data_IF_975152258023
#
_entry.id   IF_975152258023
#
_cell.length_a   1.000
_cell.length_b   1.000
_cell.length_c   1.000
_cell.angle_alpha   90.00
_cell.angle_beta   90.00
_cell.angle_gamma   90.00
#
_symmetry.space_group_name_H-M   'P 1'
#
loop_
_entity.id
_entity.type
_entity.pdbx_description
1 polymer ?
#
# COMPACT_ATOMS: atom_id res chain seq x y z
N UNK A 1 36.94 -8.86 13.73
CA UNK A 1 35.43 -7.98 12.83
C UNK A 1 36.87 -7.69 11.55
N UNK A 2 36.59 -8.45 10.53
CA UNK A 2 37.01 -8.14 9.06
C UNK A 2 37.31 -6.62 7.94
N UNK A 3 35.97 -6.01 8.82
CA UNK A 3 36.35 -4.39 8.57
C UNK A 3 37.99 -3.99 9.35
N UNK A 4 38.01 -4.09 10.61
CA UNK A 4 38.94 -3.71 11.38
C UNK A 4 40.11 -4.18 11.11
N UNK A 5 40.44 -5.39 10.72
CA UNK A 5 41.74 -6.15 9.93
C UNK A 5 42.32 -5.60 8.63
N UNK A 6 41.08 -5.35 8.16
CA UNK A 6 41.46 -4.44 6.62
C UNK A 6 41.60 -3.16 6.53
N UNK A 7 40.89 -2.16 7.60
CA UNK A 7 41.50 -0.89 7.85
C UNK A 7 42.94 -0.69 8.25
N UNK A 8 43.21 -1.60 9.69
CA UNK A 8 44.79 -1.77 10.03
C UNK A 8 45.87 -2.23 9.36
N UNK A 9 45.31 -2.87 8.08
CA UNK A 9 46.23 -3.36 7.51
C UNK A 9 46.72 -2.49 6.17
N UNK A 10 45.65 -1.42 5.90
CA UNK A 10 45.92 -0.42 4.84
C UNK A 10 45.71 1.06 5.27
N UNK A 11 45.80 2.23 5.58
CA UNK A 11 45.84 3.12 6.50
C UNK A 11 44.60 4.45 4.89
N UNK A 12 44.63 4.02 3.68
CA UNK A 12 44.47 4.56 2.51
C UNK A 12 42.81 4.12 2.21
N UNK A 13 42.22 2.89 2.68
CA UNK A 13 40.94 2.32 2.15
C UNK A 13 39.78 3.08 3.47
N UNK A 14 38.77 3.78 2.65
CA UNK A 14 37.69 4.65 3.24
C UNK A 14 36.81 3.01 3.60
N UNK A 15 36.58 3.34 4.80
CA UNK A 15 35.12 2.68 5.16
C UNK A 15 33.65 2.82 4.14
N UNK A 16 33.72 3.80 3.95
CA UNK A 16 32.61 3.48 2.81
C UNK A 16 32.58 2.85 1.51
N UNK A 17 33.75 2.62 1.02
CA UNK A 17 34.23 2.23 0.09
C UNK A 17 34.03 0.58 0.34
N UNK A 18 34.69 -0.28 1.41
CA UNK A 18 34.17 -1.26 1.59
C UNK A 18 32.91 -1.70 1.57
N UNK A 19 31.75 -0.46 2.48
CA UNK A 19 30.53 -0.67 2.88
C UNK A 19 30.11 -1.14 1.33
N UNK A 20 30.29 -0.21 0.12
CA UNK A 20 29.59 -0.74 -0.60
C UNK A 20 30.04 -1.39 -1.73
N UNK A 21 31.58 -2.20 -1.72
CA UNK A 21 31.92 -3.16 -1.83
C UNK A 21 30.73 -4.50 -1.53
N UNK A 22 30.90 -4.10 0.01
CA UNK A 22 30.41 -5.75 0.36
C UNK A 22 28.48 -5.27 0.03
N UNK A 23 27.99 -4.33 0.11
CA UNK A 23 26.66 -4.17 -0.14
C UNK A 23 26.53 -4.94 -2.00
N UNK A 24 27.35 -4.57 -2.82
CA UNK A 24 27.08 -4.84 -4.44
C UNK A 24 27.63 -6.38 -4.46
N UNK A 25 28.23 -7.24 -3.74
CA UNK A 25 28.81 -8.30 -3.64
C UNK A 25 27.51 -9.17 -2.86
N UNK A 26 27.21 -8.90 -1.70
CA UNK A 26 25.73 -9.13 -0.85
C UNK A 26 24.59 -9.24 -2.13
N UNK A 27 24.50 -8.13 -2.92
CA UNK A 27 23.16 -7.71 -3.78
C UNK A 27 23.32 -8.94 -4.81
N UNK A 28 24.51 -8.95 -5.56
CA UNK A 28 25.21 -10.05 -6.94
C UNK A 28 24.81 -11.74 -5.67
N UNK A 29 24.77 -11.81 -4.93
CA UNK A 29 25.26 -13.13 -4.54
C UNK A 29 23.47 -13.57 -4.23
N UNK A 30 23.00 -13.08 -3.41
CA UNK A 30 21.13 -13.10 -3.27
C UNK A 30 20.57 -13.12 -5.16
N UNK A 31 20.63 -12.20 -5.87
CA UNK A 31 19.99 -12.11 -6.88
C UNK A 31 20.86 -13.39 -7.68
N UNK A 32 21.97 -13.76 -7.93
CA UNK A 32 21.96 -15.09 -8.55
C UNK A 32 22.05 -16.49 -7.69
N UNK A 33 21.68 -16.42 -6.78
CA UNK A 33 20.74 -17.15 -5.50
C UNK A 33 19.29 -17.42 -5.98
N UNK A 34 18.89 -16.33 -6.35
CA UNK A 34 17.07 -16.33 -6.56
C UNK A 34 17.40 -16.60 -7.56
N UNK A 35 18.13 -16.68 -8.63
CA UNK A 35 17.86 -16.78 -10.40
C UNK A 35 18.53 -18.73 -10.48
N UNK A 36 19.07 -18.99 -9.84
CA UNK A 36 19.37 -20.64 -10.07
C UNK A 36 19.03 -21.60 -8.75
N UNK A 37 18.69 -20.55 -7.82
CA UNK A 37 17.98 -21.92 -6.88
C UNK A 37 16.34 -22.09 -7.13
N UNK A 38 15.99 -20.86 -7.64
CA UNK A 38 14.52 -21.07 -7.63
C UNK A 38 13.54 -20.62 -6.25
N UNK A 39 14.20 -19.97 -5.11
CA UNK A 39 13.72 -20.18 -4.04
C UNK A 39 14.37 -18.62 -3.48
N UNK A 40 13.36 -17.47 -2.99
CA UNK A 40 13.11 -16.34 -2.58
C UNK A 40 14.03 -16.63 -0.94
N UNK A 41 14.63 -15.36 -0.73
CA UNK A 41 15.28 -14.98 0.59
C UNK A 41 14.24 -15.97 2.02
N UNK A 42 12.90 -15.72 1.71
CA UNK A 42 11.98 -16.64 2.83
C UNK A 42 11.79 -17.84 2.70
N UNK A 43 12.46 -18.38 1.24
CA UNK A 43 11.84 -19.52 0.89
C UNK A 43 10.71 -20.01 0.15
N UNK A 44 10.26 -18.83 -0.25
CA UNK A 44 8.79 -19.00 -0.87
C UNK A 44 9.09 -19.35 -2.66
N UNK A 45 7.88 -19.47 -3.52
CA UNK A 45 8.03 -19.32 -4.87
C UNK A 45 8.01 -17.95 -5.25
N UNK A 46 8.59 -17.35 -6.59
CA UNK A 46 8.19 -16.27 -6.96
C UNK A 46 6.71 -16.11 -7.28
N UNK A 47 5.56 -17.03 -7.23
CA UNK A 47 4.30 -16.93 -7.39
C UNK A 47 3.51 -16.38 -6.21
N UNK A 48 4.14 -16.78 -5.08
CA UNK A 48 3.46 -17.15 -3.83
C UNK A 48 2.98 -15.65 -3.26
N UNK A 49 2.06 -15.36 -2.29
CA UNK A 49 1.61 -14.33 -1.70
C UNK A 49 1.75 -15.18 0.29
N UNK A 50 2.10 -13.75 0.47
CA UNK A 50 2.28 -14.39 2.12
C UNK A 50 0.85 -14.49 2.66
N UNK A 51 0.91 -14.88 4.04
CA UNK A 51 0.01 -15.38 4.69
C UNK A 51 -0.57 -13.63 4.74
N UNK A 52 -2.48 -14.06 4.97
CA UNK A 52 -3.17 -13.20 4.87
C UNK A 52 -3.89 -13.57 6.29
N UNK A 53 -3.75 -12.60 7.46
CA UNK A 53 -4.95 -12.56 8.31
C UNK A 53 -5.51 -11.34 8.41
N UNK A 54 -6.69 -11.10 8.24
CA UNK A 54 -7.75 -9.99 7.68
C UNK A 54 -9.22 -9.90 9.02
N UNK A 55 -9.22 -8.92 9.77
CA UNK A 55 -10.23 -8.58 10.83
C UNK A 55 -10.74 -7.08 10.26
N UNK A 56 -12.19 -6.77 10.25
CA UNK A 56 -13.13 -6.27 10.38
C UNK A 56 -13.38 -5.38 11.68
N UNK A 57 -14.10 -4.45 11.88
CA UNK A 57 -15.03 -3.74 13.08
C UNK A 57 -13.48 -4.01 14.30
N UNK A 58 -12.13 -3.94 14.41
CA UNK A 58 -11.46 -4.09 14.86
C UNK A 58 -11.38 -3.22 16.31
N UNK A 59 -11.49 -1.95 15.91
CA UNK A 59 -11.91 -0.53 17.24
C UNK A 59 -13.12 -0.62 17.00
N UNK A 60 -13.32 -0.52 18.34
CA UNK A 60 -15.00 -0.87 18.80
C UNK A 60 -15.85 0.49 18.75
N UNK A 61 -14.62 1.82 18.56
CA UNK A 61 -15.54 3.39 18.79
C UNK A 61 -15.58 3.94 17.07
N UNK A 62 -14.88 3.18 16.05
CA UNK A 62 -14.52 3.82 15.09
C UNK A 62 -15.78 3.92 14.21
N UNK A 63 -15.82 4.98 13.58
CA UNK A 63 -16.98 4.25 11.84
C UNK A 63 -16.87 3.23 11.70
N UNK A 64 -15.53 2.75 10.82
CA UNK A 64 -15.80 1.54 10.47
C UNK A 64 -14.11 1.37 10.89
N UNK A 65 -13.24 -0.14 10.87
CA UNK A 65 -11.77 -0.45 11.35
C UNK A 65 -11.75 -1.48 10.49
N UNK A 66 -10.14 -1.42 10.21
CA UNK A 66 -9.62 -2.96 9.74
C UNK A 66 -8.54 -3.37 9.79
N UNK A 67 -7.96 -4.68 10.32
CA UNK A 67 -6.29 -4.89 10.30
C UNK A 67 -6.58 -5.89 9.60
N UNK A 68 -5.92 -5.41 8.60
CA UNK A 68 -4.86 -5.64 7.32
C UNK A 68 -3.38 -6.69 7.07
N UNK A 69 -2.98 -7.99 7.46
CA UNK A 69 -1.80 -8.32 7.62
C UNK A 69 -1.77 -9.50 6.96
N UNK A 70 -0.47 -9.31 6.13
CA UNK A 70 0.40 -9.82 4.75
C UNK A 70 1.52 -10.45 5.61
N UNK A 71 1.92 -11.08 5.32
CA UNK A 71 3.63 -11.98 6.43
C UNK A 71 3.24 -10.40 7.55
N UNK A 72 4.56 -10.23 7.10
CA UNK A 72 5.14 -9.06 8.27
C UNK A 72 5.11 -7.32 8.02
N UNK A 73 4.03 -7.73 7.46
CA UNK A 73 3.28 -6.42 6.86
C UNK A 73 1.63 -6.06 7.28
N UNK A 74 1.64 -5.09 8.37
CA UNK A 74 0.43 -4.90 8.80
C UNK A 74 0.09 -3.88 8.66
N UNK A 75 -1.43 -3.31 8.54
CA UNK A 75 -2.10 -1.70 8.26
C UNK A 75 -3.36 -1.73 9.26
N UNK A 76 -3.26 -1.02 10.19
CA UNK A 76 -4.40 -0.63 11.13
C UNK A 76 -5.08 0.33 10.59
N UNK A 77 -6.49 0.09 9.39
CA UNK A 77 -6.90 1.41 8.76
C UNK A 77 -8.27 1.50 9.53
N UNK A 78 -8.39 3.15 9.91
CA UNK A 78 -10.01 3.49 10.24
C UNK A 78 -10.43 4.47 9.62
N UNK A 79 -11.42 4.53 9.93
CA UNK A 79 -12.77 5.48 8.93
C UNK A 79 -13.75 6.25 9.49
N UNK A 80 -13.29 7.33 9.55
CA UNK A 80 -14.09 8.36 9.99
C UNK A 80 -15.09 9.05 9.15
N UNK A 81 -16.70 9.36 9.24
CA UNK A 81 -17.54 10.11 8.53
C UNK A 81 -17.62 11.08 9.54
N UNK A 82 -17.95 12.37 8.28
CA UNK A 82 -17.81 14.01 9.01
C UNK A 82 -19.00 14.61 7.89
N UNK A 83 -19.39 15.57 8.38
CA UNK A 83 -20.01 16.82 7.60
C UNK A 83 -19.60 17.00 6.81
N UNK A 84 -20.35 18.49 5.41
CA UNK A 84 -19.65 18.99 4.74
C UNK A 84 -18.12 20.19 5.91
N UNK A 85 -18.68 20.44 6.74
CA UNK A 85 -17.44 21.21 7.74
C UNK A 85 -16.14 20.67 8.14
N UNK A 86 -16.36 19.12 7.33
CA UNK A 86 -15.11 18.15 7.66
C UNK A 86 -14.36 18.25 6.73
N UNK A 87 -14.87 19.01 5.56
CA UNK A 87 -14.04 18.66 4.24
C UNK A 87 -12.60 19.85 4.28
N UNK A 88 -11.72 19.18 3.48
CA UNK A 88 -10.82 19.59 3.39
C UNK A 88 -10.84 21.07 2.50
N UNK A 89 -10.78 21.73 2.71
CA UNK A 89 -10.34 23.16 1.66
C UNK A 89 -9.07 22.78 1.08
N UNK A 90 -8.52 23.26 -0.03
CA UNK A 90 -6.99 23.17 -0.56
C UNK A 90 -7.05 24.37 -1.35
N UNK A 91 -6.25 25.23 -1.08
CA UNK A 91 -5.42 26.28 -1.71
C UNK A 91 -4.75 25.96 -2.60
N UNK A 92 -5.41 25.95 -3.98
CA UNK A 92 -4.19 25.52 -4.67
C UNK A 92 -3.75 26.59 -6.11
N UNK A 93 -2.88 26.67 -6.64
CA UNK A 93 -2.26 27.75 -7.27
C UNK A 93 -3.71 28.02 -8.37
N UNK A 94 -4.38 27.20 -9.00
CA UNK A 94 -5.03 27.52 -10.12
C UNK A 94 -6.40 27.63 -9.54
N UNK A 95 -6.87 26.97 -8.55
CA UNK A 95 -8.39 26.92 -8.02
C UNK A 95 -8.68 26.43 -6.33
N UNK A 96 -9.18 26.97 -6.05
CA UNK A 96 -9.79 26.44 -4.43
C UNK A 96 -10.80 25.05 -5.12
N UNK A 97 -10.26 24.39 -4.18
CA UNK A 97 -11.05 22.24 -4.06
C UNK A 97 -11.17 22.22 -2.78
N UNK A 98 -12.44 22.01 -2.57
CA UNK A 98 -12.70 21.20 -1.37
C UNK A 98 -12.90 19.75 -1.86
N UNK A 99 -11.74 18.81 -0.70
CA UNK A 99 -12.13 17.75 -1.03
C UNK A 99 -12.36 16.81 -0.06
N UNK A 100 -13.76 16.18 -0.41
CA UNK A 100 -14.67 15.05 0.57
C UNK A 100 -14.00 13.98 1.00
N UNK A 101 -12.74 13.49 0.39
CA UNK A 101 -12.37 12.26 0.73
C UNK A 101 -10.95 12.28 0.93
N UNK A 102 -10.48 12.38 2.41
CA UNK A 102 -9.22 12.72 2.95
C UNK A 102 -8.55 11.17 3.60
N UNK A 103 -7.46 10.96 3.03
CA UNK A 103 -6.17 9.87 2.86
C UNK A 103 -5.02 10.21 4.09
N UNK A 104 -5.25 9.49 4.97
CA UNK A 104 -3.70 9.61 5.54
C UNK A 104 -3.05 8.41 6.03
N UNK A 105 -1.92 8.70 5.69
CA UNK A 105 -1.10 7.31 5.47
C UNK A 105 0.03 7.75 7.23
N UNK A 106 0.33 6.94 7.82
CA UNK A 106 1.42 6.91 8.84
C UNK A 106 2.19 5.54 9.17
N UNK A 107 3.46 5.84 9.18
CA UNK A 107 4.61 4.87 8.98
C UNK A 107 5.56 5.63 10.37
N UNK A 108 4.43 5.18 11.47
CA UNK A 108 6.05 5.45 12.51
C UNK A 108 6.92 4.02 12.96
N UNK A 109 8.07 4.86 13.50
CA UNK A 109 9.16 3.88 13.23
C UNK A 109 9.34 2.44 13.87
N UNK A 110 8.57 2.24 15.06
CA UNK A 110 8.33 0.88 15.50
C UNK A 110 7.61 0.06 14.46
N UNK A 111 7.66 0.30 13.20
CA UNK A 111 6.51 -0.76 12.35
C UNK A 111 7.90 -1.27 11.67
N UNK A 112 8.88 -0.80 11.85
CA UNK A 112 10.81 -1.57 11.16
C UNK A 112 11.15 -1.93 12.01
N UNK A 113 10.71 -1.93 13.05
CA UNK A 113 12.32 -2.11 15.11
C UNK A 113 12.40 -1.21 14.93
N UNK A 114 12.81 0.09 14.45
CA UNK A 114 13.37 1.26 14.78
C UNK A 114 12.91 2.31 15.99
N UNK A 115 13.59 2.93 16.32
CA UNK A 115 13.52 3.89 16.89
C UNK A 115 13.88 5.24 16.10
N UNK A 116 12.76 5.78 16.42
CA UNK A 116 12.60 7.09 15.91
C UNK A 116 12.09 8.35 16.16
N UNK A 117 11.90 9.79 15.74
CA UNK A 117 11.34 10.81 16.36
C UNK A 117 10.09 11.13 15.54
N UNK A 118 8.75 10.97 16.21
CA UNK A 118 7.44 11.01 15.84
C UNK A 118 7.10 12.41 15.27
N UNK A 119 7.71 13.14 14.43
CA UNK A 119 7.05 14.25 13.95
C UNK A 119 5.82 14.40 12.71
N UNK A 120 6.21 15.71 12.11
CA UNK A 120 5.31 15.71 10.59
C UNK A 120 5.88 15.03 10.00
N UNK A 121 4.71 14.01 9.34
CA UNK A 121 4.78 13.43 8.07
C UNK A 121 5.96 13.56 6.97
N UNK A 122 5.91 12.51 6.53
CA UNK A 122 7.82 12.60 5.72
C UNK A 122 7.24 12.33 4.38
N UNK A 123 7.92 12.98 3.02
CA UNK A 123 7.62 12.52 1.78
C UNK A 123 7.12 11.53 1.69
N UNK A 124 8.09 10.05 1.86
CA UNK A 124 7.44 8.82 1.78
C UNK A 124 6.27 8.51 2.44
N UNK A 125 5.49 9.51 3.70
CA UNK A 125 4.36 8.60 4.30
C UNK A 125 3.11 9.55 3.05
N UNK A 126 3.66 11.08 3.32
CA UNK A 126 2.53 11.41 2.13
C UNK A 126 2.64 11.12 0.80
N UNK A 127 3.67 10.60 -0.01
CA UNK A 127 3.27 9.87 -1.29
C UNK A 127 2.39 8.37 -1.01
N UNK A 128 3.05 7.90 -0.64
CA UNK A 128 2.31 6.37 -0.21
C UNK A 128 1.05 6.41 0.28
N UNK A 129 0.62 7.35 1.31
CA UNK A 129 -1.32 8.09 1.42
C UNK A 129 -1.67 8.79 0.18
N UNK A 130 -1.19 9.19 -0.92
CA UNK A 130 -1.12 9.53 -2.10
C UNK A 130 -1.51 8.48 -3.22
N UNK A 131 -0.90 7.73 -3.17
CA UNK A 131 -1.11 6.14 -3.87
C UNK A 131 -1.99 5.76 -3.68
N UNK A 132 -2.81 5.01 -2.34
CA UNK A 132 -3.74 4.94 -1.61
C UNK A 132 -4.88 5.25 -2.17
N UNK A 133 -4.90 6.70 -1.75
CA UNK A 133 -5.74 7.88 -1.89
C UNK A 133 -6.27 7.89 -3.24
N UNK A 134 -5.21 7.54 -4.19
CA UNK A 134 -5.78 6.86 -6.10
C UNK A 134 -6.00 5.99 -6.22
N UNK A 135 -5.59 5.20 -5.44
CA UNK A 135 -6.24 3.41 -5.41
C UNK A 135 -7.80 3.46 -5.18
N UNK A 136 -8.20 4.02 -4.29
CA UNK A 136 -9.74 3.95 -3.54
C UNK A 136 -10.35 4.72 -4.37
N UNK A 137 -10.24 6.33 -4.11
CA UNK A 137 -10.86 7.13 -5.04
C UNK A 137 -11.94 6.33 -6.18
N UNK A 138 -11.42 5.90 -7.51
CA UNK A 138 -12.57 5.64 -8.16
C UNK A 138 -13.77 5.13 -7.95
N UNK A 139 -13.49 4.25 -6.61
CA UNK A 139 -14.70 3.36 -6.45
C UNK A 139 -15.79 3.86 -5.14
N UNK A 140 -15.38 5.48 -4.46
CA UNK A 140 -15.65 6.21 -3.76
C UNK A 140 -17.53 7.02 -4.16
N UNK A 141 -18.11 6.94 -3.58
CA UNK A 141 -19.24 7.20 -4.03
C UNK A 141 -19.68 8.89 -3.84
N UNK A 142 -20.09 9.75 -4.84
CA UNK A 142 -20.14 11.07 -4.83
C UNK A 142 -21.20 11.77 -4.24
N UNK A 143 -20.22 12.69 -3.31
CA UNK A 143 -21.06 13.13 -2.33
C UNK A 143 -22.85 13.84 -2.38
N UNK A 144 -23.61 13.23 -3.85
CA UNK A 144 -25.06 13.37 -3.86
C UNK A 144 -25.59 12.05 -3.10
N UNK A 145 -24.86 11.00 -3.18
CA UNK A 145 -25.42 9.38 -3.22
C UNK A 145 -24.86 9.31 -1.95
N UNK A 146 -23.73 9.90 -1.32
CA UNK A 146 -23.54 9.67 0.16
C UNK A 146 -22.76 10.50 0.60
N UNK A 147 -23.60 11.46 1.32
CA UNK A 147 -23.21 13.23 1.54
C UNK A 147 -22.91 13.21 2.95
N UNK A 148 -21.77 12.03 3.30
CA UNK A 148 -20.23 12.43 4.33
C UNK A 148 -19.06 12.74 3.69
N UNK A 149 -18.33 13.89 4.02
CA UNK A 149 -16.71 13.71 4.50
C UNK A 149 -16.35 12.08 4.81
N UNK A 150 -15.36 11.77 4.16
CA UNK A 150 -14.73 9.97 4.44
C UNK A 150 -13.11 10.93 4.65
N UNK A 151 -13.25 10.09 5.73
CA UNK A 151 -11.65 10.41 6.43
C UNK A 151 -10.93 9.26 7.00
N UNK A 152 -10.06 8.61 5.98
CA UNK A 152 -9.40 7.32 6.32
C UNK A 152 -8.25 7.53 6.72
N UNK A 153 -7.35 6.71 7.20
CA UNK A 153 -6.06 6.71 8.22
C UNK A 153 -5.91 5.34 8.39
N UNK A 154 -4.68 5.43 7.62
CA UNK A 154 -3.97 4.18 8.08
C UNK A 154 -2.96 4.34 8.46
N UNK A 155 -2.49 3.20 9.74
CA UNK A 155 -1.55 3.18 10.66
C UNK A 155 -0.65 1.72 10.31
N UNK A 156 0.22 2.04 9.60
CA UNK A 156 1.44 0.63 10.07
C UNK A 156 2.17 0.25 10.77
N UNK A 157 1.78 -0.80 11.33
CA UNK A 157 2.23 -1.64 12.83
C UNK A 157 3.66 -2.26 12.51
N UNK A 158 3.37 -2.78 11.20
CA UNK A 158 5.08 -3.92 11.02
C UNK A 158 4.51 -3.13 9.50
N UNK A 159 6.09 -3.35 9.13
CA UNK A 159 6.33 -3.31 7.43
C UNK A 159 7.73 -3.86 7.15
N UNK A 160 7.25 -5.17 6.64
CA UNK A 160 8.69 -5.95 5.61
C UNK A 160 8.55 -6.24 4.17
N UNK A 161 7.36 -5.10 3.86
CA UNK A 161 6.75 -4.85 2.50
C UNK A 161 6.03 -4.25 2.23
N UNK A 162 5.59 -4.37 1.15
CA UNK A 162 4.48 -2.74 0.23
C UNK A 162 3.21 -2.77 1.34
N UNK A 163 3.35 -1.58 2.29
CA UNK A 163 3.14 -1.15 3.55
C UNK A 163 1.79 -0.30 2.60
N UNK A 164 2.51 0.84 1.81
CA UNK A 164 1.28 1.44 1.00
C UNK A 164 -0.28 0.42 -0.06
N UNK A 165 0.54 -0.74 -0.32
CA UNK A 165 -0.97 -1.73 -0.93
C UNK A 165 -1.89 -2.79 0.25
N UNK A 166 -0.92 -2.75 1.50
CA UNK A 166 -1.79 -2.93 2.96
C UNK A 166 -2.68 -1.58 3.42
N UNK A 167 -2.60 -0.70 3.10
CA UNK A 167 -3.19 0.07 3.50
C UNK A 167 -4.41 0.36 2.28
N UNK A 168 -4.70 -0.15 0.87
CA UNK A 168 -5.36 -0.04 0.02
C UNK A 168 -6.10 -1.16 0.28
N UNK A 169 -5.63 -2.55 0.69
CA UNK A 169 -6.38 -3.53 1.24
C UNK A 169 -7.20 -2.53 2.73
N UNK A 170 -7.09 -2.65 3.44
CA UNK A 170 -7.29 -2.37 4.49
C UNK A 170 -8.36 -1.20 4.20
N UNK A 171 -8.07 0.08 3.81
CA UNK A 171 -8.77 1.01 3.65
C UNK A 171 -10.03 0.34 2.78
N UNK A 172 -10.13 -0.52 2.00
CA UNK A 172 -11.39 -1.26 1.35
C UNK A 172 -12.29 -1.81 2.17
N UNK A 173 -11.50 -2.55 3.08
CA UNK A 173 -12.37 -3.67 3.95
C UNK A 173 -12.90 -2.65 5.01
N UNK A 174 -12.19 -1.27 5.57
CA UNK A 174 -12.73 -0.25 6.16
C UNK A 174 -13.62 1.06 5.92
N UNK A 175 -13.85 0.93 4.76
CA UNK A 175 -14.87 1.48 4.39
C UNK A 175 -16.10 0.76 4.07
N UNK A 176 -15.57 -0.35 3.82
CA UNK A 176 -17.15 -1.09 4.02
C UNK A 176 -17.72 -1.93 5.13
N UNK A 177 -16.74 -1.66 6.04
CA UNK A 177 -17.28 -1.95 7.35
C UNK A 177 -18.05 -0.71 8.15
N UNK A 178 -17.36 0.25 7.62
CA UNK A 178 -18.16 1.81 8.08
C UNK A 178 -19.73 1.77 7.15
N UNK A 179 -19.59 1.26 6.86
CA UNK A 179 -21.49 1.75 5.74
C UNK A 179 -21.38 2.02 4.55
N UNK A 180 -19.89 2.54 4.50
CA UNK A 180 -19.35 3.80 3.12
C UNK A 180 -20.15 2.82 1.37
N UNK A 181 -21.27 3.31 0.83
CA UNK A 181 -21.41 2.41 -0.48
C UNK A 181 -20.30 2.44 -1.76
N UNK A 182 -19.21 1.71 -1.52
CA UNK A 182 -18.25 1.98 -2.49
C UNK A 182 -18.88 0.89 -3.40
N UNK A 183 -18.38 0.85 -4.93
CA UNK A 183 -19.07 0.82 -6.45
C UNK A 183 -18.28 -0.89 -6.04
N UNK A 184 -16.86 -1.54 -5.87
CA UNK A 184 -16.33 -2.14 -5.60
C UNK A 184 -15.31 -2.72 -4.53
N UNK A 185 -14.81 -3.22 -4.31
CA UNK A 185 -13.76 -3.49 -2.84
C UNK A 185 -12.22 -3.57 -4.30
N UNK A 186 -11.02 -3.08 -3.29
CA UNK A 186 -9.57 -2.96 -4.33
C UNK A 186 -8.79 -3.31 -3.31
N UNK A 187 -8.08 -4.52 -3.77
CA UNK A 187 -6.99 -4.53 -2.99
C UNK A 187 -5.54 -4.58 -4.28
N UNK A 188 -4.50 -4.12 -3.73
CA UNK A 188 -3.38 -4.04 -3.96
C UNK A 188 -2.35 -4.78 -3.84
N UNK A 189 -1.55 -5.10 -4.90
CA UNK A 189 -0.32 -6.52 -4.69
C UNK A 189 1.10 -5.69 -5.38
N UNK A 190 2.19 -5.43 -4.20
CA UNK A 190 3.34 -5.32 -4.79
C UNK A 190 4.34 -6.43 -6.10
N UNK A 191 5.17 -5.95 -6.71
CA UNK A 191 5.53 -6.63 -7.83
C UNK A 191 7.08 -6.58 -7.69
N UNK A 192 8.17 -7.65 -7.80
CA UNK A 192 9.73 -7.22 -8.03
C UNK A 192 9.92 -7.54 -9.73
N UNK A 193 11.04 -7.12 -10.05
CA UNK A 193 11.96 -7.72 -11.03
C UNK A 193 12.85 -8.08 -10.59
N UNK A 194 14.07 -9.19 -10.99
CA UNK A 194 15.62 -8.97 -11.05
C UNK A 194 15.90 -9.54 -12.54
N UNK A 195 16.95 -9.20 -12.81
CA UNK A 195 17.55 -8.93 -14.52
C UNK A 195 18.77 -9.72 -14.39
N UNK A 196 18.91 -10.63 -14.92
CA UNK A 196 20.37 -10.83 -14.64
C UNK A 196 20.84 -10.87 -16.51
N UNK A 197 21.50 -10.06 -17.26
CA UNK A 197 21.63 -10.20 -18.69
C UNK A 197 20.69 -10.74 -19.60
N UNK A 198 20.19 -11.95 -19.78
CA UNK A 198 18.69 -11.90 -20.66
C UNK A 198 17.88 -12.56 -19.70
N UNK A 199 18.45 -13.20 -18.38
CA UNK A 199 17.22 -13.79 -17.92
C UNK A 199 16.63 -12.75 -16.91
N UNK A 200 15.45 -13.11 -16.60
CA UNK A 200 14.37 -12.80 -15.62
C UNK A 200 13.30 -13.16 -14.68
N UNK A 201 12.98 -12.59 -13.92
CA UNK A 201 12.36 -13.44 -12.53
C UNK A 201 11.37 -11.96 -12.12
N UNK A 202 9.83 -12.34 -12.39
CA UNK A 202 9.16 -11.21 -11.60
C UNK A 202 8.57 -12.09 -10.38
N UNK A 203 9.17 -11.20 -8.99
CA UNK A 203 8.34 -11.76 -7.63
C UNK A 203 7.06 -11.05 -7.42
N UNK A 204 6.40 -11.79 -7.10
CA UNK A 204 4.92 -11.76 -6.68
C UNK A 204 5.25 -11.00 -5.13
N UNK A 205 4.41 -10.21 -4.48
CA UNK A 205 4.33 -9.97 -2.66
C UNK A 205 6.02 -9.69 -2.74
N UNK A 206 6.99 -8.58 -2.60
CA UNK A 206 7.94 -8.39 -2.88
C UNK A 206 8.31 -7.92 -0.94
N UNK A 207 9.27 -8.71 -0.57
CA UNK A 207 9.44 -7.99 1.03
C UNK A 207 10.45 -6.98 0.75
N UNK A 208 10.80 -6.20 1.93
CA UNK A 208 12.05 -4.90 2.11
C UNK A 208 13.24 -4.99 1.09
N UNK A 209 13.52 -6.41 1.33
CA UNK A 209 15.11 -6.83 0.79
C UNK A 209 14.79 -7.05 -0.43
N UNK A 210 14.09 -7.34 -1.02
CA UNK A 210 13.55 -7.91 -2.59
C UNK A 210 13.67 -6.23 -3.78
N UNK A 211 12.97 -5.22 -2.66
CA UNK A 211 12.90 -4.42 -3.25
C UNK A 211 13.92 -3.58 -3.33
N UNK A 212 14.84 -3.50 -2.45
CA UNK A 212 16.27 -3.04 -2.20
C UNK A 212 17.11 -3.34 -3.26
N UNK A 213 17.01 -4.77 -3.88
CA UNK A 213 18.15 -5.71 -4.35
C UNK A 213 17.42 -5.52 -5.98
N UNK A 214 16.09 -5.71 -6.01
CA UNK A 214 15.61 -5.87 -7.35
C UNK A 214 15.72 -4.83 -8.16
N UNK A 215 15.66 -4.73 -9.62
CA UNK A 215 15.46 -3.88 -10.57
C UNK A 215 13.93 -3.36 -11.20
N UNK A 216 13.22 -3.46 -10.27
CA UNK A 216 11.40 -2.91 -10.90
C UNK A 216 10.94 -3.16 -9.29
N UNK A 217 10.41 -1.93 -8.82
CA UNK A 217 9.14 -2.11 -8.03
C UNK A 217 7.60 -1.39 -8.70
N UNK A 218 7.25 -1.96 -8.85
CA UNK A 218 6.11 -2.21 -9.55
C UNK A 218 4.67 -2.43 -8.14
N UNK A 219 3.77 -1.66 -8.07
CA UNK A 219 2.63 -1.78 -7.54
C UNK A 219 1.14 -1.03 -8.12
N UNK A 220 0.67 -2.36 -8.54
CA UNK A 220 -0.86 -2.66 -8.69
C UNK A 220 -1.97 -2.61 -7.90
N UNK A 221 -2.78 -1.64 -7.83
CA UNK A 221 -4.05 -1.91 -7.20
C UNK A 221 -5.49 -2.14 -8.29
N UNK A 222 -6.21 -2.23 -7.67
CA UNK A 222 -7.77 -2.70 -8.43
C UNK A 222 -8.87 -3.40 -7.72
N UNK A 223 -9.87 -3.75 -9.11
CA UNK A 223 -10.85 -4.49 -8.57
C UNK A 223 -10.83 -5.79 -9.39
N UNK A 224 -12.14 -6.44 -9.50
CA UNK A 224 -12.26 -8.27 -10.00
C UNK A 224 -12.37 -7.40 -11.47
N UNK A 225 -12.76 -6.18 -11.96
CA UNK A 225 -12.92 -5.89 -13.31
C UNK A 225 -11.90 -4.71 -13.29
N UNK A 226 -10.95 -4.64 -12.81
CA UNK A 226 -9.99 -3.38 -13.41
C UNK A 226 -9.28 -3.10 -12.55
N UNK A 227 -7.97 -2.08 -12.82
CA UNK A 227 -6.61 -1.18 -12.49
C UNK A 227 -7.34 -0.37 -12.01
N UNK A 228 -7.05 0.39 -10.68
CA UNK A 228 -7.65 1.41 -9.94
C UNK A 228 -6.19 2.66 -10.12
N UNK A 229 -4.79 2.10 -9.96
CA UNK A 229 -4.13 2.25 -9.85
C UNK A 229 -2.83 1.47 -10.29
N UNK A 230 -1.85 2.56 -11.04
CA UNK A 230 -0.57 1.89 -11.27
C UNK A 230 0.68 2.63 -10.65
N UNK A 231 1.75 2.16 -9.87
CA UNK A 231 2.98 2.84 -9.72
C UNK A 231 4.44 1.75 -10.28
N UNK A 232 5.25 2.54 -11.00
CA UNK A 232 6.38 1.71 -11.47
C UNK A 232 7.21 2.49 -10.84
N UNK A 233 8.52 2.16 -10.32
CA UNK A 233 9.63 2.64 -10.12
C UNK A 233 10.87 1.53 -10.96
N UNK A 234 11.72 2.37 -11.70
CA UNK A 234 12.19 1.12 -12.42
C UNK A 234 13.98 1.45 -12.51
N UNK A 235 14.66 0.72 -12.05
CA UNK A 235 15.83 0.81 -11.25
C UNK A 235 17.24 0.88 -12.72
N UNK A 236 16.67 -0.18 -13.38
CA UNK A 236 17.47 -0.25 -14.73
C UNK A 236 16.91 0.20 -16.00
N UNK A 237 17.31 0.34 -17.17
CA UNK A 237 17.07 0.50 -18.39
C UNK A 237 16.94 -0.79 -19.05
N UNK A 238 15.81 -1.03 -20.06
CA UNK A 238 15.36 -2.09 -20.86
C UNK A 238 14.98 -2.97 -20.35
N UNK A 239 13.39 -2.55 -19.77
CA UNK A 239 12.49 -3.08 -19.14
C UNK A 239 11.59 -2.90 -20.52
N UNK A 240 11.57 -4.15 -21.29
CA UNK A 240 10.48 -4.50 -22.50
C UNK A 240 9.13 -4.30 -21.84
N UNK A 241 7.66 -4.11 -23.11
CA UNK A 241 6.59 -4.13 -22.51
C UNK A 241 6.12 -5.32 -22.72
N UNK A 242 6.94 -6.77 -22.88
CA UNK A 242 6.81 -8.02 -22.92
C UNK A 242 6.80 -8.28 -20.67
N UNK A 243 7.88 -7.59 -20.53
CA UNK A 243 8.19 -7.91 -19.14
C UNK A 243 6.90 -7.21 -18.47
N UNK A 244 6.56 -5.94 -18.88
CA UNK A 244 5.14 -5.27 -18.33
C UNK A 244 3.59 -6.42 -18.32
N UNK A 245 3.33 -6.71 -19.05
CA UNK A 245 2.75 -7.76 -19.73
C UNK A 245 2.48 -8.75 -18.63
N UNK A 246 3.63 -9.42 -18.71
CA UNK A 246 3.96 -10.49 -17.89
C UNK A 246 3.66 -10.24 -16.22
N UNK A 247 3.89 -9.16 -16.07
CA UNK A 247 3.98 -8.46 -14.46
C UNK A 247 3.02 -8.70 -14.31
N UNK A 248 1.43 -7.53 -15.09
CA UNK A 248 0.35 -7.09 -14.94
C UNK A 248 -0.96 -8.15 -14.79
N UNK A 249 0.08 -9.47 -15.94
CA UNK A 249 -0.94 -10.51 -15.54
C UNK A 249 -0.77 -11.59 -14.31
N UNK A 250 0.65 -11.64 -14.09
CA UNK A 250 0.79 -12.21 -12.32
C UNK A 250 0.37 -11.57 -11.29
N UNK A 251 0.50 -10.27 -11.52
CA UNK A 251 -0.11 -9.11 -10.54
C UNK A 251 -1.82 -8.94 -10.52
N UNK A 252 -2.32 -9.20 -11.50
CA UNK A 252 -3.65 -9.38 -11.98
C UNK A 252 -4.31 -10.71 -10.59
N UNK A 253 -3.74 -11.92 -10.93
CA UNK A 253 -4.02 -13.32 -10.15
C UNK A 253 -3.36 -12.85 -8.77
N UNK A 254 -2.76 -12.60 -8.41
CA UNK A 254 -2.31 -11.90 -6.95
C UNK A 254 -3.08 -11.39 -6.13
N UNK A 255 -3.42 -10.26 -7.14
CA UNK A 255 -4.76 -9.19 -6.63
C UNK A 255 -6.06 -10.11 -6.36
N UNK A 256 -6.21 -10.83 -7.31
CA UNK A 256 -7.90 -11.67 -7.46
C UNK A 256 -7.72 -12.43 -6.26
N UNK A 257 -6.48 -13.41 -5.40
CA UNK A 257 -6.09 -14.39 -4.50
C UNK A 257 -6.68 -13.01 -3.30
N UNK A 258 -6.33 -12.02 -3.29
CA UNK A 258 -6.32 -11.10 -1.75
C UNK A 258 -7.82 -10.31 -1.55
N UNK A 259 -8.35 -10.16 -3.14
CA UNK A 259 -9.99 -9.56 -3.34
C UNK A 259 -10.81 -10.63 -2.46
N UNK A 260 -10.29 -12.03 -2.68
CA UNK A 260 -10.96 -13.59 -2.80
C UNK A 260 -11.06 -13.93 -1.08
N UNK A 261 -9.81 -13.42 -0.59
CA UNK A 261 -9.81 -13.70 0.93
C UNK A 261 -9.93 -12.51 1.16
N UNK A 262 -10.32 -11.12 1.08
CA UNK A 262 -11.31 -10.10 2.03
C UNK A 262 -12.71 -10.39 1.55
N UNK A 263 -12.83 -10.74 0.57
CA UNK A 263 -14.61 -11.29 0.58
C UNK A 263 -14.89 -11.80 1.35
N UNK A 264 -14.52 -13.16 1.67
CA UNK A 264 -14.69 -14.22 2.91
C UNK A 264 -15.02 -13.69 3.95
N UNK A 265 -14.67 -12.14 4.44
CA UNK A 265 -14.40 -11.34 6.01
C UNK A 265 -15.95 -10.64 5.57
N UNK A 266 -15.42 -9.52 4.28
CA UNK A 266 -16.62 -8.61 4.33
C UNK A 266 -16.75 -8.44 2.58
N UNK A 267 -17.85 -9.23 2.56
CA UNK A 267 -18.05 -9.47 0.80
C UNK A 267 -18.72 -7.52 0.30
N UNK A 268 -19.62 -7.05 1.01
CA UNK A 268 -20.73 -6.20 0.21
C UNK A 268 -20.35 -4.86 2.22
N UNK A 269 -20.10 -3.57 1.24
CA UNK A 269 -20.14 -2.49 2.52
C UNK A 269 -21.59 -2.81 3.50
N UNK A 270 -21.32 -2.81 4.47
CA UNK A 270 -22.60 -2.77 5.75
C UNK A 270 -23.85 -1.97 5.02
N UNK A 271 -25.32 -2.35 5.48
CA UNK A 271 -26.50 -1.70 5.07
C UNK A 271 -26.59 -0.12 5.93
N UNK A 272 -25.84 -0.51 6.97
CA UNK A 272 -26.09 0.61 8.02
C UNK A 272 -24.89 1.50 7.85
N UNK A 273 -24.67 2.91 8.23
CA UNK A 273 -23.64 3.37 8.67
C UNK A 273 -23.23 2.85 10.59
N UNK A 274 -21.89 3.31 10.88
CA UNK A 274 -22.17 3.15 12.28
C UNK A 274 -22.54 3.72 13.16
N UNK A 275 -23.43 3.35 14.52
CA UNK A 275 -24.14 4.25 15.67
C UNK A 275 -23.82 5.48 15.84
N UNK A 276 -22.40 5.16 15.71
CA UNK A 276 -21.12 6.78 16.10
C UNK A 276 -21.28 7.76 15.23
N UNK A 277 -21.58 7.68 13.73
CA UNK A 277 -21.46 8.55 12.79
C UNK A 277 -22.68 9.53 12.98
N UNK A 278 -21.99 10.64 12.71
CA UNK A 278 -22.80 11.64 12.37
C UNK A 278 -24.25 11.18 11.04
N UNK A 279 -25.96 11.45 11.15
CA UNK A 279 -26.59 11.13 10.55
C UNK A 279 -27.45 12.09 9.99
N UNK A 280 -27.11 12.40 8.66
CA UNK A 280 -27.89 13.14 7.80
C UNK A 280 -28.74 13.05 6.97
N UNK A 281 -29.85 13.79 7.14
CA UNK A 281 -31.04 13.64 6.55
C UNK A 281 -31.11 15.24 5.51
N UNK A 282 -31.23 14.03 4.28
CA UNK A 282 -31.64 15.59 3.09
C UNK A 282 -32.77 15.26 3.25
N UNK A 283 -33.42 16.59 2.99
CA UNK A 283 -34.64 17.47 2.40
C UNK A 283 -35.14 18.22 1.52
N UNK A 284 -35.66 17.50 1.11
CA UNK A 284 -35.63 18.32 -0.52
C UNK A 284 -37.13 19.41 0.21
N UNK A 285 -36.74 20.78 -0.29
CA UNK A 285 -37.73 21.63 0.05
C UNK A 285 -38.34 22.17 -1.50
N UNK A 286 -38.99 22.75 -1.55
CA UNK A 286 -39.34 23.56 -3.08
C UNK A 286 -39.13 24.61 -3.35
N UNK A 287 -38.35 25.18 -4.10
CA UNK A 287 -37.81 26.10 -4.44
C UNK A 287 -38.32 27.45 -4.39
N UNK A 288 -39.89 27.26 -4.76
CA UNK A 288 -40.49 28.39 -4.35
C UNK A 288 -40.77 28.84 -3.21
N UNK A 289 -40.18 28.19 -2.23
CA UNK A 289 -40.07 28.28 -0.89
C UNK A 289 -38.51 29.16 -0.06
N UNK A 290 -37.62 29.21 -1.02
CA UNK A 290 -36.37 29.62 -0.72
C UNK A 290 -36.34 30.87 -0.99
#
# INVERSE_FOLDING_TARGET
NILNKLINENEIIKINEIENIYKNIEKQILREKIIYTNKRIDGRKYDEIRDLDIRVNFLPRTHGSALFTRGDTQALVTVTLGTTKDAQTLDELKYNKIDNFIFHYNFPSYSTGEIGILLLPKRREIGHGRLAKKSILPVIPNTKTFPYTIRVVSEITESNGSSSMASVCGASLALMDAGVPIKLPIAGIAMGLIKIKNKFIILTDIIGEEDYLGDMDFKVSGSYTGITSLQIDMKIKGITKEIINKTLNKAKIARLYILNKMSKIINKPRSEISKFAPKINIIKIKQNKI
#
